data_IF_061854362342
#
_entry.id   IF_061854362342
#
_cell.length_a   1.000
_cell.length_b   1.000
_cell.length_c   1.000
_cell.angle_alpha   90.00
_cell.angle_beta   90.00
_cell.angle_gamma   90.00
#
_symmetry.space_group_name_H-M   'P 1'
#
loop_
_entity.id
_entity.type
_entity.pdbx_description
1 polymer ?
#
# COMPACT_ATOMS: atom_id res chain seq x y z
N UNK A 1 2.72 -1.21 -28.58
CA UNK A 1 2.18 -2.79 -28.93
C UNK A 1 3.11 -4.09 -27.35
N UNK A 2 2.53 -4.02 -27.07
CA UNK A 2 2.66 -5.53 -25.98
C UNK A 2 1.67 -5.27 -24.53
N UNK A 3 1.31 -6.76 -24.53
CA UNK A 3 0.10 -6.17 -24.05
C UNK A 3 -0.11 -7.42 -22.52
N UNK A 4 -0.79 -6.48 -21.32
CA UNK A 4 -1.97 -7.33 -20.64
C UNK A 4 -1.41 -8.84 -20.33
N UNK A 5 -1.28 -9.39 -19.49
CA UNK A 5 -1.14 -10.59 -18.58
C UNK A 5 -0.73 -10.37 -17.40
N UNK A 6 -2.16 -10.57 -16.43
CA UNK A 6 -2.23 -10.90 -14.83
C UNK A 6 -3.46 -10.53 -14.47
N UNK A 7 -4.76 -11.15 -14.18
CA UNK A 7 -6.07 -11.36 -13.92
C UNK A 7 -6.73 -12.36 -14.31
N UNK A 8 -6.04 -13.41 -13.53
CA UNK A 8 -6.97 -14.56 -13.15
C UNK A 8 -7.16 -15.17 -11.86
N UNK A 9 -6.86 -15.04 -10.54
CA UNK A 9 -6.52 -16.25 -10.10
C UNK A 9 -7.96 -15.21 -8.81
N UNK A 10 -8.22 -14.58 -8.50
CA UNK A 10 -9.43 -13.87 -7.74
C UNK A 10 -10.95 -14.61 -7.87
N UNK A 11 -10.94 -15.49 -9.11
CA UNK A 11 -12.93 -15.32 -8.99
C UNK A 11 -12.85 -17.04 -8.57
N UNK A 12 -12.52 -18.10 -7.78
CA UNK A 12 -12.45 -19.19 -7.35
C UNK A 12 -13.00 -19.07 -5.53
N UNK A 13 -13.35 -18.06 -4.79
CA UNK A 13 -13.81 -18.24 -3.81
C UNK A 13 -15.16 -17.36 -3.32
N UNK A 14 -15.57 -16.89 -4.35
CA UNK A 14 -17.10 -16.49 -3.94
C UNK A 14 -18.10 -17.02 -4.51
N UNK A 15 -18.03 -17.99 -4.92
CA UNK A 15 -18.67 -19.13 -5.48
C UNK A 15 -19.56 -20.62 -4.63
N UNK A 16 -18.33 -20.30 -3.51
CA UNK A 16 -18.98 -21.72 -2.72
C UNK A 16 -19.82 -21.35 -1.69
N UNK A 17 -20.80 -20.26 -1.46
CA UNK A 17 -21.53 -19.70 -0.38
C UNK A 17 -23.16 -19.66 -1.08
N UNK A 18 -23.19 -19.34 -2.27
CA UNK A 18 -24.40 -19.43 -3.06
C UNK A 18 -25.60 -20.56 -2.90
N UNK A 19 -25.41 -21.12 -2.15
CA UNK A 19 -27.38 -21.96 -2.11
C UNK A 19 -27.96 -22.64 -0.81
N UNK A 20 -28.48 -21.65 -0.12
CA UNK A 20 -29.98 -22.21 0.61
C UNK A 20 -31.17 -22.22 -0.02
N UNK A 21 -32.00 -22.84 -0.07
CA UNK A 21 -33.57 -22.66 -0.07
C UNK A 21 -34.13 -23.34 1.14
N UNK A 22 -35.00 -22.07 1.81
CA UNK A 22 -35.73 -22.15 2.93
C UNK A 22 -37.22 -22.97 2.59
N UNK A 23 -37.82 -23.84 3.17
CA UNK A 23 -38.85 -24.73 2.85
C UNK A 23 -39.78 -24.46 4.72
N UNK A 24 -41.07 -24.04 4.76
CA UNK A 24 -41.91 -23.97 5.64
C UNK A 24 -42.80 -25.05 5.91
N UNK A 25 -43.00 -25.42 7.20
CA UNK A 25 -43.95 -25.38 8.43
C UNK A 25 -44.73 -26.39 7.84
N UNK A 26 -45.57 -27.66 8.97
CA UNK A 26 -46.32 -28.21 9.40
C UNK A 26 -48.09 -27.88 8.20
N UNK A 27 -48.79 -29.02 8.71
CA UNK A 27 -49.09 -29.68 9.29
C UNK A 27 -49.96 -31.27 8.73
N UNK A 28 -50.12 -32.24 10.38
CA UNK A 28 -51.58 -33.59 10.65
C UNK A 28 -51.35 -34.69 9.48
N UNK A 29 -51.43 -35.31 10.14
CA UNK A 29 -52.27 -37.08 9.96
C UNK A 29 -52.31 -37.85 10.84
N UNK A 30 -53.74 -37.86 11.74
CA UNK A 30 -53.93 -39.14 12.53
C UNK A 30 -54.44 -40.58 12.14
N UNK A 31 -54.72 -41.39 12.85
CA UNK A 31 -55.36 -42.77 12.86
C UNK A 31 -54.10 -43.54 12.42
N UNK A 32 -53.79 -44.98 13.57
CA UNK A 32 -54.93 -45.22 14.54
C UNK A 32 -54.07 -46.79 14.71
N UNK A 33 -54.21 -47.45 15.76
CA UNK A 33 -54.52 -48.71 16.09
C UNK A 33 -53.47 -49.35 17.50
N UNK A 34 -54.13 -48.94 18.75
CA UNK A 34 -54.27 -49.78 19.48
C UNK A 34 -54.47 -51.33 19.33
N UNK A 35 -54.61 -52.89 19.81
CA UNK A 35 -54.46 -52.71 20.93
C UNK A 35 -53.64 -54.54 21.66
N UNK A 36 -54.05 -54.77 22.63
CA UNK A 36 -53.21 -56.01 23.75
C UNK A 36 -51.20 -56.11 23.81
N UNK A 37 -51.56 -56.20 25.60
CA UNK A 37 -52.22 -56.92 26.26
C UNK A 37 -51.53 -57.80 26.71
N UNK A 38 -50.77 -57.63 27.88
CA UNK A 38 -49.58 -58.44 28.43
C UNK A 38 -49.00 -58.20 30.26
N UNK A 39 -49.73 -58.71 30.61
CA UNK A 39 -49.76 -58.93 31.76
C UNK A 39 -48.59 -59.49 32.45
N UNK A 40 -47.42 -59.70 32.78
CA UNK A 40 -46.47 -60.27 33.59
C UNK A 40 -46.12 -60.06 34.80
N UNK A 41 -47.43 -59.91 35.60
CA UNK A 41 -46.80 -59.98 37.32
C UNK A 41 -45.75 -60.68 37.38
N UNK A 42 -44.94 -59.81 37.56
CA UNK A 42 -43.35 -60.39 37.64
C UNK A 42 -42.82 -59.83 39.24
N UNK A 43 -43.01 -60.39 40.38
CA UNK A 43 -42.96 -59.92 41.67
C UNK A 43 -41.80 -60.69 41.91
N UNK A 44 -40.74 -59.49 41.18
CA UNK A 44 -39.12 -60.02 41.87
C UNK A 44 -39.09 -59.39 43.08
N UNK A 45 -38.57 -60.91 43.95
CA UNK A 45 -38.33 -60.15 45.23
C UNK A 45 -37.48 -59.56 45.80
N UNK A 46 -37.92 -58.44 46.90
CA UNK A 46 -37.26 -57.92 48.03
C UNK A 46 -35.86 -58.24 48.10
N UNK A 47 -34.47 -57.41 47.48
CA UNK A 47 -33.21 -57.50 47.91
C UNK A 47 -32.92 -56.36 47.63
N UNK A 48 -33.50 -54.56 47.55
CA UNK A 48 -32.76 -53.86 47.17
C UNK A 48 -32.51 -53.30 48.62
N UNK A 49 -30.63 -53.75 48.49
CA UNK A 49 -30.26 -52.82 49.76
C UNK A 49 -30.39 -51.05 49.61
N UNK A 50 -31.24 -51.25 50.78
CA UNK A 50 -31.59 -49.20 50.52
C UNK A 50 -29.90 -48.41 50.63
N UNK A 51 -28.95 -48.44 50.78
CA UNK A 51 -27.58 -48.30 50.95
C UNK A 51 -27.17 -48.22 49.30
N UNK A 52 -27.69 -49.19 48.09
CA UNK A 52 -27.19 -49.20 47.04
C UNK A 52 -28.28 -47.80 46.20
N UNK A 53 -29.20 -47.86 46.67
CA UNK A 53 -30.25 -47.32 45.75
C UNK A 53 -30.37 -45.69 46.06
N UNK A 54 -30.26 -45.60 47.32
CA UNK A 54 -29.82 -43.80 48.04
C UNK A 54 -28.39 -43.65 47.49
N UNK A 55 -27.42 -44.08 47.26
CA UNK A 55 -26.18 -43.87 46.69
C UNK A 55 -26.07 -43.58 45.24
N UNK A 56 -26.92 -44.12 44.26
CA UNK A 56 -27.64 -43.83 43.19
C UNK A 56 -28.02 -42.80 42.48
N UNK A 57 -29.18 -42.41 44.29
CA UNK A 57 -29.62 -41.18 43.73
C UNK A 57 -28.73 -39.53 43.81
N UNK A 58 -28.14 -40.20 44.98
CA UNK A 58 -26.49 -39.15 45.10
C UNK A 58 -25.82 -38.93 44.40
N UNK A 59 -25.83 -40.10 43.28
CA UNK A 59 -24.37 -39.70 42.67
C UNK A 59 -25.48 -39.64 41.43
N UNK A 60 -26.73 -39.49 40.70
CA UNK A 60 -27.21 -39.01 39.49
C UNK A 60 -27.14 -37.82 40.18
N UNK A 61 -27.71 -37.24 41.66
CA UNK A 61 -27.60 -35.49 41.92
C UNK A 61 -26.27 -35.07 41.52
N UNK A 62 -24.99 -35.41 41.97
CA UNK A 62 -24.00 -34.85 42.12
C UNK A 62 -23.97 -34.80 40.53
N UNK A 63 -23.80 -35.85 39.37
CA UNK A 63 -23.85 -35.61 38.32
C UNK A 63 -24.53 -34.73 36.85
N UNK A 64 -26.19 -34.32 38.13
CA UNK A 64 -27.00 -33.50 37.18
C UNK A 64 -26.13 -31.70 37.79
N UNK A 65 -25.42 -31.56 38.70
CA UNK A 65 -25.07 -30.96 39.29
C UNK A 65 -24.05 -30.67 38.50
N UNK A 66 -23.02 -30.75 38.28
CA UNK A 66 -21.85 -31.02 37.55
C UNK A 66 -22.12 -30.80 35.70
N UNK A 67 -22.91 -31.42 35.69
CA UNK A 67 -23.79 -31.20 34.22
C UNK A 67 -24.33 -29.87 34.09
N UNK A 68 -24.62 -29.62 34.91
CA UNK A 68 -25.46 -28.10 35.23
C UNK A 68 -24.14 -26.87 34.92
N UNK A 69 -23.42 -27.22 36.13
CA UNK A 69 -22.58 -26.33 36.09
C UNK A 69 -21.42 -26.25 34.93
N UNK A 70 -21.12 -27.36 34.15
CA UNK A 70 -20.53 -27.13 32.79
C UNK A 70 -21.23 -26.83 31.79
N UNK A 71 -22.61 -26.97 31.55
CA UNK A 71 -23.72 -26.45 30.93
C UNK A 71 -23.26 -24.81 30.75
N UNK A 72 -23.22 -24.14 32.05
CA UNK A 72 -23.29 -22.87 32.48
C UNK A 72 -21.93 -21.87 32.43
N UNK A 73 -20.57 -22.92 32.56
CA UNK A 73 -19.32 -22.42 32.04
C UNK A 73 -19.34 -22.74 30.53
N UNK A 74 -20.00 -23.66 29.76
CA UNK A 74 -20.11 -23.36 28.18
C UNK A 74 -20.50 -22.23 27.86
N UNK A 75 -21.70 -22.14 28.50
CA UNK A 75 -22.62 -20.73 28.30
C UNK A 75 -21.59 -19.80 28.26
N UNK A 76 -21.08 -19.46 29.11
CA UNK A 76 -20.31 -18.23 29.43
C UNK A 76 -18.51 -18.27 28.65
N UNK A 77 -18.26 -19.03 28.17
CA UNK A 77 -17.00 -18.87 27.35
C UNK A 77 -17.61 -19.16 25.63
N UNK A 78 -18.22 -19.58 25.64
CA UNK A 78 -19.25 -18.91 24.48
C UNK A 78 -19.59 -17.78 23.78
N UNK A 79 -20.42 -16.94 25.09
CA UNK A 79 -20.45 -15.58 25.20
C UNK A 79 -19.48 -14.52 25.43
N UNK A 80 -18.67 -15.09 25.99
CA UNK A 80 -16.91 -14.39 25.92
C UNK A 80 -16.25 -14.56 24.69
N UNK A 81 -16.72 -15.52 23.80
CA UNK A 81 -15.83 -15.95 22.73
C UNK A 81 -16.57 -14.91 21.42
N UNK A 82 -17.94 -15.39 21.41
CA UNK A 82 -18.81 -14.36 20.76
C UNK A 82 -18.29 -12.43 21.10
N UNK A 83 -18.19 -12.11 22.23
CA UNK A 83 -17.49 -10.74 22.30
C UNK A 83 -16.32 -10.77 21.95
N UNK A 84 -15.21 -11.56 22.31
CA UNK A 84 -13.87 -11.20 21.34
C UNK A 84 -14.07 -11.28 19.80
N UNK A 85 -15.12 -12.03 19.46
CA UNK A 85 -15.35 -12.09 17.94
C UNK A 85 -15.88 -10.83 17.07
N UNK A 86 -16.47 -10.34 18.17
CA UNK A 86 -16.83 -9.33 17.19
C UNK A 86 -16.10 -8.06 18.32
N UNK A 87 -15.34 -8.10 18.59
CA UNK A 87 -14.23 -6.76 19.09
C UNK A 87 -13.75 -7.12 18.12
N UNK A 88 -12.69 -8.18 17.80
CA UNK A 88 -12.21 -8.88 16.08
C UNK A 88 -12.43 -8.18 15.31
N UNK A 89 -13.54 -7.85 14.69
CA UNK A 89 -14.46 -7.68 13.73
C UNK A 89 -14.58 -6.14 13.93
N UNK A 90 -14.74 -5.45 14.66
CA UNK A 90 -14.43 -3.88 14.53
C UNK A 90 -13.45 -3.17 14.47
N UNK A 91 -12.36 -4.24 15.34
CA UNK A 91 -10.79 -3.97 15.00
C UNK A 91 -10.27 -3.82 13.77
N UNK A 92 -10.81 -4.86 12.90
CA UNK A 92 -10.45 -5.26 11.87
C UNK A 92 -10.99 -4.11 10.57
N UNK A 93 -12.63 -4.20 10.57
CA UNK A 93 -12.75 -2.66 10.24
C UNK A 93 -12.18 -1.49 10.24
N UNK A 94 -11.90 -1.23 11.48
CA UNK A 94 -11.16 0.17 11.80
C UNK A 94 -9.97 0.25 11.13
N UNK A 95 -9.29 -1.28 10.66
CA UNK A 95 -7.40 -1.14 10.39
C UNK A 95 -8.18 -1.09 8.70
N UNK A 96 -8.95 -1.43 8.06
CA UNK A 96 -9.02 -2.34 6.72
C UNK A 96 -9.78 -0.42 6.26
N UNK A 97 -10.52 0.28 6.75
CA UNK A 97 -11.01 2.01 6.99
C UNK A 97 -9.34 2.58 6.92
N UNK A 98 -8.51 2.38 8.21
CA UNK A 98 -7.76 3.09 7.78
C UNK A 98 -6.26 2.82 7.07
N UNK A 99 -6.50 1.38 6.22
CA UNK A 99 -5.65 1.27 5.15
C UNK A 99 -5.82 1.52 3.73
N UNK A 100 -7.24 1.72 3.67
CA UNK A 100 -7.83 2.27 2.48
C UNK A 100 -7.10 4.06 2.37
N UNK A 101 -7.68 4.54 3.66
CA UNK A 101 -7.39 6.08 3.41
C UNK A 101 -5.81 6.65 3.73
N UNK A 102 -5.22 5.44 3.64
CA UNK A 102 -3.73 5.51 4.19
C UNK A 102 -3.32 4.92 1.89
N UNK A 103 -3.48 4.23 1.70
CA UNK A 103 -3.89 4.16 -0.07
C UNK A 103 -4.48 5.47 -0.77
N UNK A 104 -5.24 5.95 -0.07
CA UNK A 104 -5.10 6.91 -1.31
C UNK A 104 -4.90 8.17 -0.51
N UNK A 105 -3.84 8.30 0.23
CA UNK A 105 -3.31 9.57 0.78
C UNK A 105 -1.84 9.00 0.10
N UNK A 106 -1.41 7.84 -0.65
CA UNK A 106 0.05 7.41 -1.00
C UNK A 106 -0.60 7.73 -2.48
N UNK A 107 -1.78 7.54 -2.76
CA UNK A 107 -1.63 8.12 -4.35
C UNK A 107 -2.11 9.03 -4.78
N UNK A 108 -2.15 9.84 -3.69
CA UNK A 108 -2.38 11.60 -3.77
C UNK A 108 -0.39 12.37 -3.68
N UNK A 109 -0.50 12.19 -2.54
CA UNK A 109 1.38 11.93 -3.16
C UNK A 109 2.32 12.10 -3.83
N UNK A 110 1.84 10.49 -4.50
CA UNK A 110 2.65 10.02 -5.59
C UNK A 110 2.60 11.01 -6.72
N UNK A 111 1.09 11.66 -7.09
CA UNK A 111 0.74 11.91 -8.17
C UNK A 111 1.29 13.96 -7.88
N UNK A 112 1.38 14.45 -6.68
CA UNK A 112 2.06 15.30 -6.72
C UNK A 112 3.45 15.62 -6.53
N UNK A 113 4.11 14.24 -6.22
CA UNK A 113 5.60 13.90 -6.28
C UNK A 113 6.12 14.18 -7.92
N UNK A 114 4.87 13.85 -9.02
CA UNK A 114 5.39 13.45 -10.52
C UNK A 114 5.02 15.26 -10.48
N UNK A 115 3.78 16.00 -10.46
CA UNK A 115 3.85 17.09 -11.15
C UNK A 115 5.46 18.16 -10.46
N UNK A 116 5.10 18.10 -8.85
CA UNK A 116 7.20 18.47 -8.63
C UNK A 116 7.88 18.49 -9.59
N UNK A 117 8.13 17.49 -9.70
CA UNK A 117 9.36 16.68 -11.01
C UNK A 117 9.11 17.54 -12.25
N UNK A 118 7.80 17.43 -12.82
CA UNK A 118 7.75 18.13 -13.88
C UNK A 118 7.81 19.26 -13.95
N UNK A 119 7.42 20.42 -12.68
CA UNK A 119 7.85 21.66 -12.32
C UNK A 119 9.28 22.07 -12.22
N UNK A 120 10.07 20.99 -11.81
CA UNK A 120 11.41 20.75 -11.66
C UNK A 120 12.34 20.96 -12.99
N UNK A 121 11.75 20.68 -13.74
CA UNK A 121 12.35 19.50 -15.31
C UNK A 121 12.10 21.07 -15.69
N UNK A 122 10.85 21.37 -16.03
CA UNK A 122 10.38 22.98 -16.80
C UNK A 122 11.52 23.82 -16.33
N UNK A 123 11.40 24.15 -15.26
CA UNK A 123 12.45 25.43 -14.45
C UNK A 123 13.72 25.10 -14.94
N UNK A 124 14.74 23.60 -14.94
CA UNK A 124 15.98 23.24 -15.09
C UNK A 124 15.71 23.99 -16.47
N UNK A 125 14.97 23.49 -17.70
CA UNK A 125 14.63 23.84 -18.80
C UNK A 125 15.00 25.17 -19.55
N UNK A 126 14.18 25.74 -18.69
CA UNK A 126 13.85 27.71 -18.78
C UNK A 126 15.56 28.44 -18.23
N UNK A 127 15.76 27.53 -17.53
CA UNK A 127 17.58 27.89 -16.52
C UNK A 127 18.49 27.85 -17.64
N UNK A 128 18.57 26.86 -18.24
CA UNK A 128 19.28 26.51 -19.47
C UNK A 128 19.41 27.09 -20.79
N UNK A 129 18.25 27.58 -20.80
CA UNK A 129 17.97 28.31 -21.95
C UNK A 129 18.21 29.69 -21.77
N UNK A 130 17.87 30.11 -20.53
CA UNK A 130 18.25 31.53 -20.70
C UNK A 130 19.94 31.81 -20.46
N UNK A 131 20.51 30.86 -19.52
CA UNK A 131 21.47 30.51 -19.16
C UNK A 131 22.60 30.75 -20.88
N UNK A 132 21.75 30.31 -22.03
CA UNK A 132 22.75 29.82 -23.25
C UNK A 132 22.23 31.24 -24.00
N UNK A 133 21.12 31.72 -23.93
CA UNK A 133 21.16 33.18 -24.69
C UNK A 133 21.65 34.49 -23.77
N UNK A 134 21.86 33.93 -23.04
CA UNK A 134 22.69 35.01 -22.11
C UNK A 134 24.27 34.91 -22.45
N UNK A 135 24.69 33.96 -22.75
CA UNK A 135 26.13 33.22 -23.15
C UNK A 135 26.17 33.54 -25.18
N UNK A 136 25.07 33.51 -25.50
CA UNK A 136 25.21 33.51 -26.84
C UNK A 136 26.04 34.56 -27.26
N UNK A 137 26.37 35.67 -27.28
CA UNK A 137 27.40 36.91 -27.19
C UNK A 137 28.55 36.82 -26.86
N UNK A 138 28.71 35.65 -25.94
CA UNK A 138 30.43 35.38 -25.44
C UNK A 138 31.13 34.57 -25.59
N UNK A 139 32.40 35.01 -26.46
CA UNK A 139 33.33 34.85 -27.09
C UNK A 139 34.25 34.19 -25.97
N UNK A 140 35.30 32.61 -25.96
CA UNK A 140 36.30 32.36 -25.41
C UNK A 140 36.97 32.30 -26.02
N UNK A 141 37.97 32.66 -25.82
CA UNK A 141 39.61 32.68 -26.61
C UNK A 141 40.57 31.91 -25.44
N UNK A 142 40.89 30.55 -26.07
CA UNK A 142 41.93 29.84 -25.39
C UNK A 142 43.38 30.43 -25.98
N UNK A 143 44.12 29.70 -24.91
CA UNK A 143 45.69 30.26 -25.59
C UNK A 143 46.64 31.41 -25.73
N UNK A 144 45.88 32.65 -25.25
CA UNK A 144 46.51 33.82 -25.10
C UNK A 144 47.45 34.00 -24.03
N UNK A 145 49.15 34.15 -24.38
CA UNK A 145 49.81 34.42 -23.65
C UNK A 145 49.75 35.67 -22.91
N UNK A 146 50.03 35.41 -21.42
CA UNK A 146 50.44 36.60 -20.12
C UNK A 146 51.32 37.23 -20.31
N UNK A 147 52.03 36.71 -20.85
CA UNK A 147 53.57 37.86 -20.60
C UNK A 147 53.62 38.97 -22.14
N UNK A 148 53.07 39.09 -23.01
CA UNK A 148 52.97 39.80 -23.78
C UNK A 148 51.92 40.59 -24.57
N UNK A 149 51.48 41.23 -23.47
CA UNK A 149 50.38 42.27 -23.67
C UNK A 149 50.66 43.19 -23.53
N UNK A 150 51.27 43.98 -24.29
CA UNK A 150 51.32 45.83 -23.79
C UNK A 150 50.24 46.50 -23.78
N UNK A 151 49.11 46.42 -24.88
CA UNK A 151 48.11 47.39 -25.22
C UNK A 151 46.89 46.92 -24.30
N UNK A 152 45.90 47.56 -23.78
CA UNK A 152 44.51 46.98 -23.12
C UNK A 152 44.18 46.20 -23.66
N UNK A 153 43.46 44.94 -23.13
CA UNK A 153 43.34 43.27 -23.54
C UNK A 153 42.11 43.72 -25.14
N UNK A 154 40.96 44.95 -24.81
CA UNK A 154 40.26 44.98 -25.84
C UNK A 154 41.03 45.27 -27.19
N UNK A 155 41.75 46.32 -27.31
CA UNK A 155 42.74 46.59 -28.81
C UNK A 155 43.50 45.31 -29.33
N UNK A 156 44.08 44.74 -28.67
CA UNK A 156 44.22 43.28 -28.84
C UNK A 156 43.49 42.36 -29.55
N UNK A 157 42.35 42.17 -28.87
CA UNK A 157 40.85 41.96 -29.32
C UNK A 157 40.55 41.73 -30.34
N UNK A 158 40.45 43.36 -30.74
CA UNK A 158 39.85 43.74 -31.90
C UNK A 158 41.10 43.55 -33.13
N UNK A 159 42.34 43.86 -32.76
CA UNK A 159 43.15 43.39 -34.04
C UNK A 159 43.41 42.01 -34.36
N UNK A 160 43.20 41.39 -33.24
CA UNK A 160 43.30 39.56 -33.57
C UNK A 160 42.35 39.57 -34.44
N UNK A 161 40.58 39.88 -34.00
CA UNK A 161 39.29 39.80 -34.84
C UNK A 161 39.90 40.06 -36.38
N UNK A 162 40.40 41.50 -36.70
CA UNK A 162 40.33 42.05 -38.00
C UNK A 162 41.49 41.27 -38.71
N UNK A 163 42.71 40.89 -38.12
CA UNK A 163 43.45 39.61 -38.48
C UNK A 163 42.72 38.31 -39.24
N UNK A 164 42.62 37.64 -38.28
CA UNK A 164 42.01 36.34 -38.68
C UNK A 164 40.42 36.17 -39.56
N UNK A 165 39.62 37.47 -39.28
CA UNK A 165 38.42 37.81 -39.95
C UNK A 165 38.37 39.06 -40.76
N UNK A 166 38.83 39.28 -41.64
CA UNK A 166 38.99 41.16 -42.67
C UNK A 166 37.29 40.85 -42.83
N UNK A 167 36.50 41.34 -42.12
CA UNK A 167 35.32 41.76 -42.58
C UNK A 167 35.22 43.03 -43.95
N UNK A 168 34.18 43.03 -44.59
CA UNK A 168 33.84 44.07 -45.75
C UNK A 168 33.93 45.52 -44.62
N UNK A 169 34.81 46.29 -45.31
CA UNK A 169 35.31 47.46 -44.38
C UNK A 169 34.17 48.16 -43.64
N UNK A 170 32.39 48.04 -43.38
CA UNK A 170 31.79 49.35 -42.92
C UNK A 170 31.17 47.90 -41.52
N UNK A 171 31.50 46.94 -41.07
CA UNK A 171 31.15 46.10 -39.75
C UNK A 171 32.30 46.99 -39.01
N UNK A 172 32.00 47.72 -38.03
CA UNK A 172 32.17 48.31 -36.20
C UNK A 172 32.51 46.77 -35.41
N UNK A 173 33.52 46.63 -34.88
CA UNK A 173 33.37 45.37 -33.97
C UNK A 173 33.03 45.96 -32.41
N UNK A 174 31.75 45.79 -31.79
CA UNK A 174 31.43 46.32 -30.34
C UNK A 174 32.05 45.66 -29.61
N UNK A 175 32.54 45.86 -28.63
CA UNK A 175 32.77 45.35 -27.57
C UNK A 175 32.12 45.71 -26.25
N UNK A 176 31.24 45.04 -25.76
CA UNK A 176 30.67 45.38 -24.04
C UNK A 176 31.84 44.83 -22.94
N UNK A 177 32.10 43.52 -23.15
CA UNK A 177 32.93 43.94 -22.11
C UNK A 177 34.06 42.35 -22.11
N UNK A 178 35.23 42.89 -21.83
CA UNK A 178 36.52 42.04 -22.00
C UNK A 178 37.33 41.71 -20.72
N UNK A 179 37.03 40.52 -20.20
CA UNK A 179 38.10 39.86 -19.08
C UNK A 179 38.83 39.01 -19.27
N UNK A 180 39.86 38.55 -18.79
CA UNK A 180 40.18 37.34 -18.39
C UNK A 180 39.75 36.57 -17.61
N UNK A 181 39.36 35.26 -17.58
CA UNK A 181 38.69 34.52 -16.55
C UNK A 181 39.64 33.81 -16.01
N UNK A 182 39.73 33.53 -14.75
CA UNK A 182 40.39 32.55 -14.42
C UNK A 182 39.90 31.12 -14.46
N UNK A 183 41.22 30.45 -15.22
CA UNK A 183 40.54 28.67 -15.28
C UNK A 183 40.27 28.03 -14.27
N UNK A 184 38.85 28.00 -13.94
CA UNK A 184 38.40 27.02 -12.93
C UNK A 184 38.90 25.40 -13.82
N UNK A 185 39.96 24.80 -12.99
CA UNK A 185 40.29 23.44 -13.47
C UNK A 185 38.89 22.95 -13.67
N UNK A 186 38.23 22.30 -14.70
CA UNK A 186 37.28 21.10 -15.16
C UNK A 186 38.00 20.30 -14.65
N UNK A 187 37.82 19.48 -13.44
CA UNK A 187 38.12 18.51 -13.06
C UNK A 187 37.93 17.29 -14.60
N UNK A 188 38.71 16.85 -15.16
CA UNK A 188 38.01 15.63 -16.14
C UNK A 188 37.72 14.61 -15.28
N UNK A 189 36.07 14.71 -15.13
CA UNK A 189 35.69 13.27 -14.47
C UNK A 189 35.87 11.87 -15.27
N UNK A 190 36.60 11.28 -14.98
CA UNK A 190 36.92 9.89 -15.58
C UNK A 190 36.25 9.02 -16.17
N UNK A 191 36.02 8.57 -17.01
CA UNK A 191 35.50 8.14 -17.79
C UNK A 191 35.21 6.77 -16.55
N UNK A 192 33.85 6.22 -16.66
CA UNK A 192 33.49 4.96 -15.91
C UNK A 192 33.54 4.00 -16.40
#
# INVERSE_FOLDING_TARGET
MVTQKQSKKDSSLRDLFAKTPAKKQDPTRELGSDPRGGSSDGTVDEDANPVTKAFMEQLFGALREDLAALRQELATTVKELKGEVTELGQREDTVDCTCDRQEEDLDHHRQEIIALQGSIWDLQYRLEDLENRSRQSNIRIKGVSAQGIVSPLEGFIISLFKHVAPAPDDQDIILDRTHRTWASLSVSRPAA
#
